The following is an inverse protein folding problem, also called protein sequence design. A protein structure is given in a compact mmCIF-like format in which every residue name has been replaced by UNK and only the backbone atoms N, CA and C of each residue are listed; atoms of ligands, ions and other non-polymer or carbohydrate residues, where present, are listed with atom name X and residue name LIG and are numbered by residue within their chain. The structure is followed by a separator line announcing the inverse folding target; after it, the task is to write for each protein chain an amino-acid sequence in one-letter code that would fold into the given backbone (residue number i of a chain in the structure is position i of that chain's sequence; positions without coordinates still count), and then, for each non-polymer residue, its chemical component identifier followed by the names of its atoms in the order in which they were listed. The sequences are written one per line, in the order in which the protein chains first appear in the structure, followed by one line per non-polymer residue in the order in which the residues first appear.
data_IF_868554869719
#
_entry.id   IF_868554869719
#
_cell.length_a   1.000
_cell.length_b   1.000
_cell.length_c   1.000
_cell.angle_alpha   90.00
_cell.angle_beta   90.00
_cell.angle_gamma   90.00
#
_symmetry.space_group_name_H-M   'P 1'
#
loop_
_entity.id
_entity.type
_entity.pdbx_description
1 polymer ?
#
# COMPACT_ATOMS: atom_id res chain seq x y z
N UNK A 1 30.39 3.36 -1.10
CA UNK A 1 29.96 4.43 -1.28
C UNK A 1 29.59 4.49 -3.36
N UNK A 2 30.52 3.85 -4.07
CA UNK A 2 29.92 3.95 -5.69
C UNK A 2 28.32 3.24 -5.66
N UNK A 3 28.07 2.06 -5.09
CA UNK A 3 27.05 1.36 -5.32
C UNK A 3 25.84 1.83 -5.23
N UNK A 4 26.15 3.31 -3.92
CA UNK A 4 24.86 3.60 -3.71
C UNK A 4 23.73 4.39 -4.77
N UNK A 5 22.29 3.62 -4.54
CA UNK A 5 21.78 4.69 -5.75
C UNK A 5 20.47 5.61 -4.76
N UNK A 6 20.55 6.90 -5.46
CA UNK A 6 19.96 7.68 -4.72
C UNK A 6 18.32 6.98 -4.73
N UNK A 7 17.23 7.25 -3.88
CA UNK A 7 15.96 7.29 -3.44
C UNK A 7 15.31 8.18 -3.20
N UNK A 8 13.89 8.20 -3.63
CA UNK A 8 13.44 9.26 -3.39
C UNK A 8 12.65 9.26 -1.89
N UNK A 9 12.89 8.21 -1.43
CA UNK A 9 11.66 7.48 -0.42
C UNK A 9 12.00 8.35 1.41
N UNK A 10 11.16 8.59 2.09
CA UNK A 10 11.38 9.61 3.70
C UNK A 10 12.42 8.57 3.97
N UNK A 11 13.14 9.78 4.59
CA UNK A 11 14.37 9.22 5.85
C UNK A 11 14.21 8.41 6.44
N UNK A 12 14.38 7.49 6.85
CA UNK A 12 13.93 6.33 8.50
C UNK A 12 15.41 6.14 9.11
N UNK A 13 15.38 7.92 9.70
CA UNK A 13 16.73 8.05 10.39
C UNK A 13 16.96 7.36 11.61
N UNK A 14 15.53 7.61 12.45
CA UNK A 14 15.56 6.06 13.85
C UNK A 14 15.92 4.99 13.17
N UNK A 15 15.32 4.43 12.11
CA UNK A 15 15.86 2.78 11.89
C UNK A 15 17.32 2.94 11.55
N UNK A 16 18.00 3.72 11.22
CA UNK A 16 19.60 3.75 10.94
C UNK A 16 20.44 3.99 11.70
N UNK A 17 19.70 4.93 13.24
CA UNK A 17 20.40 4.81 14.29
C UNK A 17 20.28 3.39 15.38
N UNK A 18 19.11 2.91 15.43
CA UNK A 18 18.92 1.57 16.14
C UNK A 18 19.90 0.67 15.07
N UNK A 19 20.10 0.75 13.69
CA UNK A 19 20.72 -0.48 13.33
C UNK A 19 22.56 -0.07 13.36
N UNK A 20 22.26 0.90 13.36
CA UNK A 20 23.99 1.79 13.78
C UNK A 20 24.62 1.52 15.24
N UNK A 21 23.63 1.54 16.10
CA UNK A 21 23.55 1.13 17.50
C UNK A 21 24.16 -0.60 18.03
N UNK A 22 23.60 -1.30 16.90
CA UNK A 22 23.12 -2.99 16.97
C UNK A 22 25.04 -3.65 16.56
N UNK A 23 25.60 -2.90 15.42
CA UNK A 23 27.10 -2.74 15.30
C UNK A 23 28.55 -2.07 15.94
N UNK A 24 27.52 -1.34 17.07
CA UNK A 24 28.48 -0.32 17.86
C UNK A 24 28.73 -1.68 19.42
N UNK A 25 30.50 -1.90 19.45
CA UNK A 25 30.54 -2.43 20.66
C UNK A 25 30.88 -1.33 21.80
N UNK A 26 29.89 -1.59 22.91
CA UNK A 26 30.62 -0.91 24.04
C UNK A 26 31.40 -0.47 24.69
N UNK A 27 32.61 -1.60 24.48
CA UNK A 27 34.15 -1.82 25.26
C UNK A 27 34.95 -1.77 24.06
N UNK A 28 34.30 -0.88 23.08
CA UNK A 28 35.53 -0.28 21.71
C UNK A 28 35.15 0.86 21.87
N UNK A 29 36.27 2.01 21.06
CA UNK A 29 35.95 2.79 20.62
C UNK A 29 35.59 3.32 19.48
N UNK A 30 34.59 3.13 19.41
CA UNK A 30 33.95 2.89 17.67
C UNK A 30 33.12 3.57 17.97
N UNK A 31 32.76 3.72 16.46
CA UNK A 31 31.68 5.30 16.51
C UNK A 31 31.24 4.82 15.04
N UNK A 32 29.59 5.29 14.55
CA UNK A 32 28.95 6.39 13.90
C UNK A 32 28.89 7.25 13.39
N UNK A 33 29.12 7.33 11.85
CA UNK A 33 28.54 8.80 11.72
C UNK A 33 27.38 8.87 10.69
N UNK A 34 26.45 9.70 10.86
CA UNK A 34 25.44 9.59 10.27
C UNK A 34 25.14 11.18 9.60
N UNK A 35 25.71 10.53 8.43
CA UNK A 35 25.06 11.19 7.02
C UNK A 35 23.85 12.11 6.56
N UNK A 36 23.51 13.29 7.14
CA UNK A 36 21.76 13.64 6.80
C UNK A 36 22.07 14.99 6.50
N UNK A 37 20.70 15.72 5.61
CA UNK A 37 20.12 16.73 5.52
C UNK A 37 19.66 17.62 7.23
N UNK A 38 19.31 16.44 8.31
CA UNK A 38 18.72 16.89 9.35
C UNK A 38 17.22 16.63 9.20
N UNK A 39 16.42 16.78 8.38
CA UNK A 39 15.56 16.52 8.24
C UNK A 39 14.54 15.94 9.33
N UNK A 40 13.51 16.35 9.55
CA UNK A 40 12.70 14.91 10.49
C UNK A 40 12.91 14.88 11.62
N UNK A 41 14.43 14.83 11.98
CA UNK A 41 14.59 14.37 13.32
C UNK A 41 15.79 15.83 14.24
N UNK A 42 15.33 15.46 15.68
CA UNK A 42 16.44 16.03 16.32
C UNK A 42 17.87 15.91 16.60
N UNK A 43 18.73 16.43 15.75
CA UNK A 43 20.04 15.66 16.01
C UNK A 43 20.91 16.34 17.40
N UNK A 44 20.28 17.46 17.83
CA UNK A 44 20.83 17.36 19.16
C UNK A 44 20.28 16.60 20.53
N UNK A 45 19.25 16.29 19.99
CA UNK A 45 19.29 15.30 21.46
C UNK A 45 19.74 13.45 21.05
N UNK A 46 19.85 13.33 19.82
CA UNK A 46 19.96 12.06 19.12
C UNK A 46 21.51 12.49 20.13
N UNK A 47 22.16 12.99 19.50
CA UNK A 47 24.01 13.34 20.07
C UNK A 47 24.11 13.28 21.47
N UNK A 48 23.16 14.07 22.06
CA UNK A 48 22.86 13.49 24.04
C UNK A 48 22.51 12.36 24.61
N UNK A 49 21.98 11.59 23.44
CA UNK A 49 21.65 10.24 23.86
C UNK A 49 22.23 9.20 23.67
N UNK A 50 22.61 9.80 22.46
CA UNK A 50 24.02 8.27 21.66
C UNK A 50 25.25 9.03 21.50
N UNK A 51 26.20 9.32 22.20
CA UNK A 51 27.54 10.09 21.94
C UNK A 51 28.12 9.27 20.94
N UNK A 52 28.18 7.85 20.85
CA UNK A 52 28.66 7.29 19.74
C UNK A 52 28.15 7.38 18.14
N UNK A 53 27.27 8.00 17.82
CA UNK A 53 26.65 8.52 16.71
C UNK A 53 27.08 10.08 16.75
N UNK A 54 27.72 10.33 15.70
CA UNK A 54 27.74 11.81 14.49
C UNK A 54 27.62 11.79 13.83
N UNK A 55 26.61 12.83 13.83
CA UNK A 55 25.49 13.43 12.80
C UNK A 55 27.06 14.38 12.08
N UNK A 56 26.95 13.98 10.28
CA UNK A 56 27.42 14.97 9.55
C UNK A 56 26.54 15.80 8.58
N UNK A 57 26.36 16.76 8.55
CA UNK A 57 25.17 17.42 7.84
C UNK A 57 25.48 17.78 6.53
N UNK A 58 25.12 17.12 5.72
CA UNK A 58 24.80 18.16 4.12
C UNK A 58 23.96 18.54 4.21
N UNK A 59 24.05 19.92 4.12
CA UNK A 59 23.01 20.95 3.67
C UNK A 59 23.33 21.06 2.40
N UNK A 60 22.23 21.24 1.79
CA UNK A 60 22.23 21.86 0.21
C UNK A 60 20.87 23.01 0.10
N UNK A 61 20.24 23.25 1.13
CA UNK A 61 19.28 24.58 0.37
C UNK A 61 18.33 24.93 2.05
N UNK A 62 17.63 25.79 2.21
CA UNK A 62 16.82 25.96 3.28
C UNK A 62 15.58 26.48 3.08
N UNK A 63 15.36 26.84 0.95
CA UNK A 63 13.91 27.30 0.71
C UNK A 63 13.03 26.01 0.41
N UNK A 64 11.73 26.10 0.82
CA UNK A 64 10.97 24.86 0.08
C UNK A 64 9.99 25.30 0.63
N UNK A 65 8.93 24.79 -0.55
CA UNK A 65 7.56 25.12 -0.52
C UNK A 65 6.82 23.63 -1.24
N UNK A 66 6.42 22.95 -0.34
CA UNK A 66 6.21 21.39 -0.71
C UNK A 66 4.29 21.21 -0.68
N UNK A 67 4.05 20.33 -2.18
CA UNK A 67 2.79 19.68 -1.56
C UNK A 67 2.68 18.84 -0.84
N UNK A 68 2.58 18.73 0.40
CA UNK A 68 2.07 17.74 1.57
C UNK A 68 0.66 16.75 1.63
N UNK A 69 -0.03 16.91 0.73
CA UNK A 69 -1.43 16.56 0.62
C UNK A 69 -1.74 16.52 -0.79
N UNK A 70 -2.14 15.94 -1.90
CA UNK A 70 -3.17 15.92 -3.08
C UNK A 70 -4.15 14.71 -3.07
N UNK A 71 -5.02 14.66 -3.20
CA UNK A 71 -6.06 13.98 -2.93
C UNK A 71 -7.60 14.79 -4.27
N UNK A 72 -7.45 13.38 -4.99
CA UNK A 72 -9.17 13.66 -5.55
C UNK A 72 -10.16 12.54 -5.24
N UNK A 73 -11.10 13.05 -4.73
CA UNK A 73 -12.76 12.48 -4.24
C UNK A 73 -13.50 12.91 -5.50
N UNK A 74 -14.44 11.35 -5.49
CA UNK A 74 -15.81 11.97 -6.16
C UNK A 74 -16.55 12.39 -5.61
N UNK A 75 -17.56 13.17 -5.71
CA UNK A 75 -19.16 13.22 -5.22
C UNK A 75 -19.92 12.19 -5.05
N UNK A 76 -20.21 11.67 -3.82
CA UNK A 76 -20.90 10.35 -3.84
C UNK A 76 -22.38 10.58 -4.31
N UNK A 77 -23.15 11.31 -4.79
CA UNK A 77 -24.51 11.92 -5.49
C UNK A 77 -24.71 12.34 -6.94
N UNK A 78 -22.96 12.64 -7.55
CA UNK A 78 -22.66 13.27 -9.12
C UNK A 78 -21.69 12.51 -9.56
N UNK A 79 -22.27 11.19 -10.29
CA UNK A 79 -20.91 10.62 -10.47
C UNK A 79 -20.03 11.20 -11.81
N UNK A 80 -20.36 12.23 -12.08
CA UNK A 80 -19.18 13.39 -12.89
C UNK A 80 -18.41 14.42 -12.14
N UNK A 81 -18.67 14.49 -10.55
CA UNK A 81 -17.80 15.37 -9.90
C UNK A 81 -17.19 15.13 -8.97
N UNK A 82 -16.38 15.69 -9.28
CA UNK A 82 -14.85 15.86 -8.36
C UNK A 82 -14.64 16.83 -7.60
N UNK A 83 -14.32 16.57 -6.10
CA UNK A 83 -13.64 17.59 -5.14
C UNK A 83 -11.97 17.12 -5.18
N UNK A 84 -11.25 18.09 -5.83
CA UNK A 84 -10.06 18.36 -5.97
C UNK A 84 -9.46 18.75 -4.51
N UNK A 85 -8.70 18.24 -3.29
CA UNK A 85 -8.23 18.52 -2.58
C UNK A 85 -6.61 18.96 -2.71
N UNK A 86 -5.99 19.91 -2.88
CA UNK A 86 -4.08 20.54 -2.53
C UNK A 86 -3.95 20.76 -1.17
N UNK A 87 -2.75 20.27 -0.47
CA UNK A 87 -2.26 20.80 0.60
C UNK A 87 -0.73 21.28 0.20
N UNK A 88 -1.07 22.47 0.44
CA UNK A 88 0.76 23.05 0.20
C UNK A 88 1.42 23.84 1.48
N UNK A 89 2.25 23.86 1.54
CA UNK A 89 3.08 24.39 3.16
C UNK A 89 4.30 25.22 2.34
N UNK A 90 4.76 26.45 2.70
CA UNK A 90 5.46 27.23 3.00
C UNK A 90 6.27 26.91 3.88
N UNK A 91 7.50 26.72 3.71
CA UNK A 91 8.49 25.91 4.91
C UNK A 91 9.53 26.95 5.19
N UNK A 92 9.41 28.32 4.37
CA UNK A 92 10.19 29.50 4.07
C UNK A 92 9.72 30.14 5.37
N UNK A 93 10.76 31.39 6.26
CA UNK A 93 10.83 32.22 7.30
C UNK A 93 9.81 33.28 6.55
N UNK A 94 10.26 33.76 4.99
CA UNK A 94 9.83 34.71 4.47
C UNK A 94 7.92 34.55 4.16
N UNK A 95 7.04 34.98 3.91
CA UNK A 95 5.85 35.11 2.83
C UNK A 95 6.01 34.86 1.28
N UNK A 96 6.22 33.77 0.30
CA UNK A 96 5.69 33.64 -0.85
C UNK A 96 4.43 33.88 -1.81
N UNK A 97 4.59 34.09 -2.97
CA UNK A 97 2.94 34.16 -3.87
C UNK A 97 3.82 32.09 -4.89
N UNK A 98 2.94 31.45 -4.78
CA UNK A 98 3.01 29.80 -5.24
C UNK A 98 2.15 30.28 -6.06
N UNK A 99 2.65 30.14 -7.38
CA UNK A 99 1.95 29.66 -8.65
C UNK A 99 1.84 28.26 -8.76
N UNK A 100 0.79 27.90 -8.79
CA UNK A 100 -0.08 26.04 -9.08
C UNK A 100 -0.67 26.10 -10.02
N UNK A 101 -0.40 24.61 -10.71
CA UNK A 101 -1.27 24.37 -11.59
C UNK A 101 -1.88 22.66 -11.92
N UNK A 102 -3.11 22.45 -11.83
CA UNK A 102 -3.60 21.07 -11.78
C UNK A 102 -3.69 21.02 -13.27
N UNK A 103 -3.24 19.72 -13.85
CA UNK A 103 -3.42 18.92 -15.08
C UNK A 103 -4.37 17.53 -14.72
N UNK A 104 -4.84 17.18 -16.51
CA UNK A 104 -5.51 16.11 -16.52
C UNK A 104 -4.75 15.26 -17.79
N UNK A 105 -3.75 14.31 -17.97
CA UNK A 105 -3.10 13.75 -19.06
C UNK A 105 -2.12 14.58 -19.19
N UNK A 106 -1.35 15.06 -18.45
CA UNK A 106 -0.69 17.30 -19.21
C UNK A 106 -1.41 18.02 -19.79
N UNK A 107 -2.63 17.50 -19.80
CA UNK A 107 -3.45 19.22 -19.97
C UNK A 107 -3.91 20.20 -19.03
N UNK A 108 -3.49 20.99 -18.93
CA UNK A 108 -3.72 22.22 -17.71
C UNK A 108 -4.67 22.58 -17.84
N UNK A 109 -5.78 22.90 -16.18
CA UNK A 109 -7.02 22.73 -16.56
C UNK A 109 -7.53 23.83 -15.34
N UNK A 110 -6.39 23.92 -14.77
CA UNK A 110 -6.19 25.06 -13.36
C UNK A 110 -5.22 25.57 -13.42
N UNK A 111 -4.38 26.80 -13.45
CA UNK A 111 -3.71 27.74 -13.17
C UNK A 111 -3.35 28.81 -12.42
N UNK A 112 -3.51 28.96 -10.82
CA UNK A 112 -3.62 30.17 -9.85
C UNK A 112 -2.48 30.19 -8.92
N UNK A 113 -2.44 31.72 -8.38
CA UNK A 113 -1.12 31.93 -7.58
C UNK A 113 -1.78 31.77 -6.69
N UNK A 114 -1.09 31.52 -5.70
CA UNK A 114 -2.01 31.64 -3.90
C UNK A 114 -0.84 32.17 -2.69
N UNK A 115 -1.17 33.43 -2.04
CA UNK A 115 -0.24 33.69 -1.21
C UNK A 115 -0.24 32.76 0.04
N UNK A 116 0.97 32.37 0.30
CA UNK A 116 1.32 31.77 1.54
C UNK A 116 2.50 32.79 2.58
N UNK A 117 1.52 32.47 3.53
CA UNK A 117 2.38 33.56 4.20
C UNK A 117 3.63 32.37 5.28
N UNK A 118 4.80 32.99 5.96
CA UNK A 118 5.70 32.38 6.89
C UNK A 118 5.26 31.27 7.23
N UNK A 119 5.82 30.28 6.93
CA UNK A 119 5.35 28.78 7.60
C UNK A 119 4.10 28.05 7.46
N UNK A 120 2.88 28.75 6.34
CA UNK A 120 1.40 28.87 6.44
C UNK A 120 1.25 27.32 5.72
N UNK A 121 0.81 26.05 6.42
CA UNK A 121 -0.04 25.18 5.42
C UNK A 121 -1.44 25.58 4.93
N UNK A 122 -1.68 25.36 3.52
CA UNK A 122 -3.13 26.23 3.11
C UNK A 122 -3.64 24.90 2.59
N UNK A 123 -4.79 24.59 3.01
CA UNK A 123 -5.91 23.75 1.95
C UNK A 123 -6.51 24.29 0.88
N UNK A 124 -6.19 23.80 -0.07
CA UNK A 124 -7.04 24.39 -1.24
C UNK A 124 -7.99 23.10 -1.36
N UNK A 125 -9.40 23.33 -1.98
CA UNK A 125 -10.39 22.48 -2.53
C UNK A 125 -10.85 23.41 -4.01
N UNK A 126 -10.85 22.44 -5.20
CA UNK A 126 -11.26 22.71 -6.51
C UNK A 126 -12.52 21.64 -6.88
N UNK A 127 -13.29 22.22 -7.25
CA UNK A 127 -14.56 21.43 -7.48
C UNK A 127 -14.28 21.18 -9.17
N UNK A 128 -14.49 19.88 -9.69
CA UNK A 128 -14.40 19.54 -10.98
C UNK A 128 -15.50 18.72 -11.37
N UNK A 129 -16.05 19.32 -12.81
CA UNK A 129 -16.87 18.51 -13.50
C UNK A 129 -16.50 18.10 -14.51
N UNK A 130 -16.79 16.52 -14.80
CA UNK A 130 -16.41 15.68 -16.48
C UNK A 130 -16.09 14.86 -15.75
N UNK A 131 -16.43 13.89 -17.03
CA UNK A 131 -15.51 12.51 -16.74
C UNK A 131 -14.30 12.33 -16.69
N UNK A 132 -13.80 12.28 -16.01
CA UNK A 132 -12.11 11.66 -15.43
C UNK A 132 -11.56 10.54 -15.19
N UNK A 133 -10.55 10.30 -16.63
CA UNK A 133 -10.14 9.15 -16.20
C UNK A 133 -8.67 9.51 -17.00
N UNK A 134 -7.55 9.45 -16.36
CA UNK A 134 -6.27 9.70 -16.71
C UNK A 134 -5.49 10.20 -15.02
N UNK A 135 -4.30 10.48 -15.32
CA UNK A 135 -3.74 11.08 -14.72
C UNK A 135 -3.60 12.55 -13.82
N UNK A 136 -4.18 12.79 -12.99
CA UNK A 136 -4.24 13.77 -12.51
C UNK A 136 -3.19 14.41 -11.81
N UNK A 137 -2.60 15.70 -11.84
CA UNK A 137 -1.24 16.48 -11.44
C UNK A 137 -1.53 17.75 -10.67
N UNK A 138 -0.94 17.26 -9.53
CA UNK A 138 -0.55 19.25 -9.63
C UNK A 138 0.94 19.44 -9.21
N UNK A 139 1.30 20.84 -9.50
CA UNK A 139 2.26 21.08 -9.50
C UNK A 139 2.61 22.63 -9.24
N UNK A 140 3.54 22.83 -8.65
CA UNK A 140 4.56 24.10 -8.43
C UNK A 140 5.06 24.40 -8.97
N UNK A 141 5.14 25.76 -9.69
CA UNK A 141 5.28 26.15 -10.59
C UNK A 141 6.78 27.38 -10.07
N UNK A 142 8.06 26.59 -9.02
CA UNK A 142 8.56 27.66 -8.18
C UNK A 142 10.05 26.90 -8.22
N UNK A 143 11.21 27.68 -7.99
CA UNK A 143 12.16 26.67 -8.47
C UNK A 143 12.61 27.24 -6.86
N UNK A 144 13.00 26.27 -6.07
CA UNK A 144 13.41 25.69 -4.84
C UNK A 144 14.48 25.13 -4.20
N UNK A 145 14.86 24.80 -3.54
CA UNK A 145 15.62 23.49 -2.99
C UNK A 145 15.35 22.31 -3.36
N UNK A 146 14.09 21.78 -3.58
CA UNK A 146 13.66 20.31 -2.91
C UNK A 146 12.44 20.06 -4.12
N UNK A 147 13.12 20.43 -4.96
CA UNK A 147 12.14 19.96 -6.36
C UNK A 147 11.35 18.66 -6.34
N UNK A 148 11.73 17.72 -5.60
CA UNK A 148 10.80 16.66 -5.37
C UNK A 148 9.09 16.21 -4.86
N UNK A 149 9.10 17.57 -3.87
CA UNK A 149 7.82 17.84 -3.50
C UNK A 149 6.75 18.84 -4.13
N UNK A 150 7.55 19.25 -5.51
CA UNK A 150 6.78 19.98 -6.30
C UNK A 150 5.50 19.52 -7.61
N UNK A 151 5.31 18.38 -6.79
CA UNK A 151 4.93 17.46 -7.94
C UNK A 151 4.24 16.54 -7.02
N UNK A 152 2.86 16.51 -7.65
CA UNK A 152 2.17 14.70 -7.32
C UNK A 152 1.18 15.04 -8.00
N UNK A 153 0.92 13.07 -7.90
CA UNK A 153 0.07 12.71 -8.52
C UNK A 153 -1.02 11.80 -8.32
N UNK A 154 -2.12 11.43 -8.81
CA UNK A 154 -2.88 10.96 -8.89
C UNK A 154 -3.70 10.03 -9.93
N UNK A 155 -3.87 8.86 -9.78
CA UNK A 155 -4.50 8.21 -11.20
C UNK A 155 -5.99 8.46 -10.63
N UNK A 156 -6.94 8.38 -12.10
CA UNK A 156 -8.17 8.87 -11.79
C UNK A 156 -8.83 7.45 -12.52
N UNK A 157 -9.90 6.81 -12.64
CA UNK A 157 -10.38 5.97 -13.06
C UNK A 157 -11.70 5.77 -13.18
N UNK A 158 -12.39 6.07 -14.07
CA UNK A 158 -13.66 5.87 -14.35
C UNK A 158 -14.09 4.47 -13.42
N UNK A 159 -14.94 4.72 -12.91
CA UNK A 159 -16.82 4.13 -12.02
C UNK A 159 -16.80 3.42 -13.62
N UNK A 160 -15.76 1.81 -13.24
CA UNK A 160 -16.23 1.07 -14.29
C UNK A 160 -17.64 0.39 -13.87
N UNK A 161 -18.64 0.09 -14.54
CA UNK A 161 -19.68 -0.66 -13.85
C UNK A 161 -19.46 -2.00 -12.85
N UNK A 162 -19.87 -2.63 -11.94
CA UNK A 162 -19.78 -3.75 -11.72
C UNK A 162 -20.96 -5.10 -12.41
N UNK A 163 -19.90 -6.14 -12.95
CA UNK A 163 -21.28 -6.87 -13.71
C UNK A 163 -21.52 -7.90 -12.02
N UNK A 164 -22.85 -7.74 -11.53
CA UNK A 164 -22.76 -8.41 -10.56
C UNK A 164 -24.03 -9.83 -11.12
N UNK A 165 -24.19 -11.27 -10.98
CA UNK A 165 -25.29 -12.18 -11.28
C UNK A 165 -25.35 -12.54 -10.09
N UNK A 166 -26.66 -12.11 -9.93
CA UNK A 166 -27.71 -12.97 -8.88
C UNK A 166 -28.37 -14.18 -9.35
N UNK A 167 -27.99 -15.35 -8.81
CA UNK A 167 -28.44 -16.45 -9.03
C UNK A 167 -29.60 -16.98 -8.08
N UNK A 168 -30.76 -16.90 -7.93
CA UNK A 168 -31.97 -16.94 -6.84
C UNK A 168 -33.27 -16.86 -7.39
N UNK A 169 -34.25 -17.79 -6.55
CA UNK A 169 -35.54 -17.58 -6.33
C UNK A 169 -36.19 -16.16 -6.09
N UNK A 170 -35.46 -15.04 -5.79
CA UNK A 170 -36.15 -13.95 -5.75
C UNK A 170 -35.63 -13.94 -3.88
N UNK A 171 -34.84 -12.58 -3.68
CA UNK A 171 -34.65 -12.17 -2.30
C UNK A 171 -34.83 -10.61 -2.26
N UNK A 172 -35.98 -10.03 -1.63
CA UNK A 172 -36.35 -8.71 -1.80
C UNK A 172 -35.62 -7.81 -1.29
N UNK A 173 -34.89 -8.08 0.06
CA UNK A 173 -33.56 -7.43 0.59
C UNK A 173 -32.79 -7.25 -0.50
N UNK A 174 -32.10 -8.09 -0.97
CA UNK A 174 -30.76 -8.72 -1.54
C UNK A 174 -31.32 -7.70 -3.23
N UNK A 175 -31.93 -8.20 -3.30
CA UNK A 175 -32.45 -6.82 -4.62
C UNK A 175 -32.59 -5.62 -4.98
N UNK A 176 -33.06 -5.07 -3.67
CA UNK A 176 -33.36 -3.41 -3.16
C UNK A 176 -31.81 -3.03 -3.08
N UNK A 177 -30.96 -3.94 -2.28
CA UNK A 177 -29.99 -3.46 -2.06
C UNK A 177 -28.63 -3.29 -2.88
N UNK A 178 -28.76 -4.24 -3.98
CA UNK A 178 -28.23 -4.40 -5.60
C UNK A 178 -28.48 -3.15 -5.79
N UNK A 179 -30.00 -2.80 -6.17
CA UNK A 179 -30.78 -1.70 -7.18
C UNK A 179 -29.91 -0.36 -6.69
N UNK A 180 -29.61 -0.28 -4.71
CA UNK A 180 -29.60 0.67 -4.29
C UNK A 180 -27.68 1.53 -4.97
N UNK A 181 -27.35 0.73 -5.49
CA UNK A 181 -25.72 0.96 -5.66
C UNK A 181 -25.73 1.04 -7.09
N UNK A 182 -25.36 2.63 -7.43
CA UNK A 182 -25.09 2.87 -8.45
C UNK A 182 -24.10 2.43 -9.56
N UNK A 183 -23.42 1.83 -9.41
CA UNK A 183 -21.99 1.46 -10.09
C UNK A 183 -22.42 -0.01 -10.54
N UNK A 184 -23.56 -1.02 -9.99
CA UNK A 184 -23.79 -2.14 -10.36
C UNK A 184 -24.48 -2.57 -11.40
N UNK A 185 -24.26 -3.41 -12.14
CA UNK A 185 -25.24 -3.42 -13.19
C UNK A 185 -25.20 -4.98 -13.41
N UNK A 186 -26.66 -5.71 -12.70
CA UNK A 186 -26.93 -6.89 -12.18
C UNK A 186 -27.87 -7.67 -12.91
N UNK A 187 -27.09 -8.64 -13.33
CA UNK A 187 -28.66 -9.96 -13.90
C UNK A 187 -28.56 -10.69 -13.12
N UNK A 188 -30.26 -10.57 -12.89
CA UNK A 188 -30.99 -12.00 -12.30
C UNK A 188 -31.34 -13.19 -13.25
N UNK A 189 -30.70 -14.33 -12.56
CA UNK A 189 -31.17 -15.83 -12.67
C UNK A 189 -31.81 -16.28 -11.90
N UNK A 190 -33.23 -17.08 -11.97
CA UNK A 190 -33.62 -18.10 -11.17
C UNK A 190 -32.98 -19.64 -11.06
N UNK A 191 -32.64 -19.78 -12.09
CA UNK A 191 -31.61 -20.98 -12.19
C UNK A 191 -30.79 -21.63 -12.74
N UNK A 192 -29.88 -22.18 -12.64
CA UNK A 192 -28.26 -22.48 -12.66
C UNK A 192 -28.69 -23.37 -14.16
N UNK A 193 -28.35 -22.99 -15.95
CA UNK A 193 -28.38 -24.12 -16.49
C UNK A 193 -26.53 -24.29 -17.02
N UNK A 194 -26.33 -25.72 -16.77
CA UNK A 194 -24.95 -26.20 -16.58
C UNK A 194 -24.13 -26.20 -17.64
N UNK A 195 -24.76 -26.29 -18.76
CA UNK A 195 -23.64 -25.87 -20.04
C UNK A 195 -23.42 -24.13 -20.25
N UNK A 196 -24.30 -23.80 -19.95
CA UNK A 196 -23.88 -22.55 -20.06
C UNK A 196 -23.22 -21.36 -18.57
N UNK A 197 -23.50 -22.32 -17.57
CA UNK A 197 -22.77 -21.75 -16.08
C UNK A 197 -21.12 -20.96 -16.38
N UNK A 198 -20.09 -21.62 -16.59
CA UNK A 198 -18.61 -21.49 -17.37
C UNK A 198 -18.48 -20.30 -17.95
N UNK A 199 -19.38 -19.58 -18.39
CA UNK A 199 -19.63 -18.46 -19.38
C UNK A 199 -20.36 -17.22 -18.80
N UNK A 200 -21.31 -17.65 -17.70
CA UNK A 200 -21.78 -16.95 -17.37
C UNK A 200 -20.92 -16.04 -16.27
N UNK A 201 -19.94 -16.97 -15.46
CA UNK A 201 -19.11 -16.86 -14.67
C UNK A 201 -17.63 -15.90 -15.25
N UNK A 202 -17.27 -16.04 -16.36
CA UNK A 202 -16.70 -15.40 -16.78
C UNK A 202 -16.81 -13.95 -17.62
N UNK A 203 -18.27 -13.48 -17.82
CA UNK A 203 -18.71 -12.63 -17.90
C UNK A 203 -19.43 -11.36 -16.85
N UNK A 204 -19.35 -12.16 -15.91
CA UNK A 204 -19.55 -11.41 -14.35
C UNK A 204 -18.44 -11.04 -13.52
N UNK A 205 -18.48 -9.82 -13.06
CA UNK A 205 -17.10 -9.59 -11.58
C UNK A 205 -17.50 -10.77 -10.29
N UNK A 206 -18.62 -10.43 -10.11
CA UNK A 206 -19.52 -11.23 -9.06
C UNK A 206 -20.52 -11.86 -9.06
N UNK A 207 -20.22 -13.32 -8.53
CA UNK A 207 -21.65 -14.15 -8.81
C UNK A 207 -21.96 -14.07 -7.17
N UNK A 208 -23.36 -13.90 -6.84
CA UNK A 208 -24.24 -14.11 -6.10
C UNK A 208 -25.11 -15.27 -5.89
N UNK A 209 -24.89 -16.24 -4.84
CA UNK A 209 -25.85 -17.49 -4.79
C UNK A 209 -26.65 -17.48 -3.80
N UNK A 210 -27.78 -17.18 -3.84
CA UNK A 210 -28.77 -17.26 -2.75
C UNK A 210 -29.79 -18.88 -3.33
N UNK A 211 -29.08 -19.74 -2.05
CA UNK A 211 -29.78 -20.70 -1.56
C UNK A 211 -29.89 -21.45 -3.19
N UNK A 212 -29.01 -21.52 -3.91
CA UNK A 212 -29.06 -22.06 -5.35
C UNK A 212 -27.46 -22.60 -5.30
N UNK A 213 -27.21 -23.89 -5.43
CA UNK A 213 -25.79 -24.48 -5.29
C UNK A 213 -25.31 -24.39 -6.24
N UNK A 214 -24.30 -24.05 -7.05
CA UNK A 214 -23.71 -24.38 -8.82
C UNK A 214 -23.04 -25.80 -8.75
N UNK A 215 -22.57 -25.94 -9.89
CA UNK A 215 -22.33 -27.30 -10.11
C UNK A 215 -20.58 -27.58 -10.30
N UNK A 216 -19.88 -26.09 -10.33
CA UNK A 216 -18.48 -26.07 -9.81
C UNK A 216 -18.52 -24.40 -9.90
N UNK A 217 -16.84 -24.05 -9.20
CA UNK A 217 -16.75 -22.79 -8.92
C UNK A 217 -14.98 -23.02 -8.66
N UNK A 218 -14.64 -22.99 -9.75
CA UNK A 218 -12.74 -23.17 -10.00
C UNK A 218 -12.31 -21.33 -9.94
N UNK A 219 -12.57 -20.58 -10.87
CA UNK A 219 -12.50 -19.37 -11.20
C UNK A 219 -13.65 -18.24 -10.85
N UNK A 220 -13.37 -17.13 -10.24
CA UNK A 220 -14.24 -15.80 -10.02
C UNK A 220 -14.44 -15.69 -8.73
N UNK A 221 -15.32 -14.67 -8.37
CA UNK A 221 -15.24 -14.11 -7.14
C UNK A 221 -17.17 -14.40 -6.75
N UNK A 222 -17.24 -14.95 -5.25
CA UNK A 222 -17.92 -15.67 -5.67
C UNK A 222 -19.24 -15.32 -4.04
N UNK A 223 -20.17 -14.26 -3.92
CA UNK A 223 -20.67 -14.58 -2.47
C UNK A 223 -22.29 -15.84 -2.11
N UNK A 224 -22.17 -16.66 -1.48
CA UNK A 224 -22.83 -17.69 -1.08
C UNK A 224 -23.40 -17.42 -0.18
N UNK A 225 -24.95 -17.81 -0.31
CA UNK A 225 -26.03 -17.36 0.92
C UNK A 225 -26.87 -18.55 1.10
N UNK A 226 -26.68 -19.42 2.01
CA UNK A 226 -26.93 -20.46 2.18
C UNK A 226 -26.93 -21.65 1.18
N UNK A 227 -25.49 -21.48 0.53
CA UNK A 227 -25.28 -22.53 -0.86
C UNK A 227 -23.84 -22.92 -0.75
N UNK A 228 -23.44 -23.65 -1.48
CA UNK A 228 -22.05 -24.39 -1.56
C UNK A 228 -21.61 -25.06 -2.40
N UNK A 229 -20.40 -24.87 -2.57
CA UNK A 229 -19.88 -25.47 -4.42
C UNK A 229 -19.01 -26.22 -3.68
N UNK A 230 -19.37 -28.27 -4.51
CA UNK A 230 -18.32 -29.19 -4.38
C UNK A 230 -16.75 -28.47 -4.53
N UNK A 231 -16.37 -27.53 -5.55
CA UNK A 231 -14.75 -27.03 -5.97
C UNK A 231 -14.42 -26.12 -4.72
N UNK A 232 -15.17 -25.98 -3.33
CA UNK A 232 -14.61 -25.29 -2.69
C UNK A 232 -14.19 -26.20 -1.17
N UNK A 233 -13.61 -26.24 -0.47
CA UNK A 233 -13.65 -27.27 0.60
C UNK A 233 -14.78 -26.76 2.02
N UNK A 234 -15.98 -26.40 1.92
CA UNK A 234 -16.77 -26.24 2.56
C UNK A 234 -17.94 -27.12 2.57
N UNK A 235 -18.46 -27.29 3.59
CA UNK A 235 -19.96 -28.42 3.18
C UNK A 235 -20.70 -28.66 4.36
N UNK A 236 -22.10 -28.52 3.70
CA UNK A 236 -23.36 -28.30 5.26
C UNK A 236 -23.41 -30.14 5.45
N UNK A 237 -23.37 -30.16 6.47
CA UNK A 237 -23.34 -31.36 7.25
C UNK A 237 -24.53 -32.16 7.87
N UNK A 238 -25.24 -30.47 8.28
CA UNK A 238 -26.66 -30.31 9.05
C UNK A 238 -27.53 -29.12 9.08
N UNK A 239 -27.83 -28.86 10.14
CA UNK A 239 -28.71 -27.59 10.71
C UNK A 239 -28.73 -27.19 12.18
N UNK A 240 -28.51 -25.88 12.47
CA UNK A 240 -28.75 -25.53 13.82
C UNK A 240 -29.58 -24.44 14.03
N UNK A 241 -30.86 -24.67 15.13
CA UNK A 241 -31.45 -23.51 15.15
C UNK A 241 -31.17 -22.62 16.00
N UNK A 242 -31.74 -21.20 15.98
CA UNK A 242 -31.43 -20.14 16.83
C UNK A 242 -30.01 -19.82 17.22
N UNK A 243 -28.86 -20.29 16.29
CA UNK A 243 -27.76 -19.60 16.76
C UNK A 243 -27.36 -18.62 17.46
N UNK A 244 -26.39 -18.54 18.52
CA UNK A 244 -26.04 -17.08 18.42
C UNK A 244 -24.52 -16.98 18.24
N UNK A 245 -24.15 -15.43 18.03
CA UNK A 245 -23.09 -15.09 18.08
C UNK A 245 -22.22 -15.16 18.90
N UNK A 246 -20.79 -16.20 18.74
CA UNK A 246 -20.07 -16.21 20.03
C UNK A 246 -19.16 -15.37 19.94
N UNK A 247 -17.80 -15.63 18.80
CA UNK A 247 -16.83 -14.91 18.15
C UNK A 247 -16.64 -14.34 17.01
N UNK A 248 -16.31 -13.35 16.70
CA UNK A 248 -15.54 -12.79 15.41
C UNK A 248 -14.11 -12.59 15.45
N UNK A 249 -13.89 -12.43 14.21
CA UNK A 249 -12.43 -11.64 13.86
C UNK A 249 -12.37 -10.23 14.13
N UNK A 250 -12.30 -9.68 14.58
CA UNK A 250 -12.84 -7.79 14.54
C UNK A 250 -11.60 -7.49 13.42
N UNK A 251 -10.54 -7.92 13.03
CA UNK A 251 -9.42 -7.45 11.82
C UNK A 251 -10.08 -7.84 10.66
N UNK A 252 -11.24 -8.48 10.50
CA UNK A 252 -11.47 -9.32 9.08
C UNK A 252 -11.58 -7.81 7.95
N UNK A 253 -11.37 -7.32 7.10
CA UNK A 253 -11.90 -6.59 6.50
C UNK A 253 -13.50 -6.39 6.03
N UNK A 254 -13.81 -7.92 6.28
CA UNK A 254 -15.90 -8.01 6.06
C UNK A 254 -16.58 -7.23 7.07
N UNK A 255 -15.72 -6.90 8.49
CA UNK A 255 -16.36 -6.83 9.63
C UNK A 255 -16.09 -5.44 10.21
N UNK A 256 -15.38 -4.37 9.47
CA UNK A 256 -14.57 -3.34 9.50
C UNK A 256 -16.01 -2.46 9.81
N UNK A 257 -16.33 -1.56 10.82
CA UNK A 257 -17.25 -0.77 11.43
C UNK A 257 -18.79 -1.46 11.74
N UNK A 258 -18.58 -3.08 11.83
CA UNK A 258 -19.62 -3.54 12.15
C UNK A 258 -20.08 -4.25 13.92
N UNK A 259 -20.72 -3.79 13.94
CA UNK A 259 -21.11 -4.98 15.71
C UNK A 259 -22.36 -5.30 14.94
N UNK A 260 -21.84 -6.87 15.18
CA UNK A 260 -22.67 -8.21 14.40
C UNK A 260 -23.17 -9.14 15.83
N UNK A 261 -22.34 -8.95 17.19
CA UNK A 261 -22.56 -9.45 18.23
C UNK A 261 -24.36 -10.34 18.82
N UNK A 262 -25.01 -9.18 18.40
CA UNK A 262 -26.44 -9.28 19.04
C UNK A 262 -27.11 -9.77 17.59
N UNK A 263 -26.72 -9.95 16.60
CA UNK A 263 -27.63 -10.57 15.47
C UNK A 263 -28.26 -12.06 15.40
N UNK A 264 -29.62 -11.93 14.91
CA UNK A 264 -30.52 -12.77 15.75
C UNK A 264 -31.23 -13.60 14.21
N UNK A 265 -30.03 -15.49 14.28
CA UNK A 265 -30.51 -16.35 13.15
C UNK A 265 -31.68 -17.09 13.46
N UNK A 266 -32.50 -17.34 12.97
CA UNK A 266 -33.44 -18.55 12.97
C UNK A 266 -32.96 -20.28 12.86
N UNK A 267 -32.19 -20.11 11.78
CA UNK A 267 -32.14 -21.50 11.24
C UNK A 267 -30.61 -20.95 10.28
N UNK A 268 -29.42 -21.82 10.67
CA UNK A 268 -27.96 -22.07 10.09
C UNK A 268 -27.56 -23.20 9.93
N UNK A 269 -27.13 -23.18 8.72
CA UNK A 269 -25.93 -25.03 8.18
C UNK A 269 -25.02 -24.57 8.99
N UNK A 270 -25.40 -26.15 9.55
CA UNK A 270 -23.82 -26.84 10.70
C UNK A 270 -22.57 -26.88 9.49
N UNK A 271 -21.40 -26.56 9.19
CA UNK A 271 -20.75 -26.37 8.48
C UNK A 271 -19.34 -27.08 8.68
N UNK A 272 -18.95 -27.99 8.02
CA UNK A 272 -17.79 -28.98 7.70
C UNK A 272 -16.68 -27.96 6.87
N UNK A 273 -15.60 -27.47 7.35
CA UNK A 273 -14.44 -26.82 6.82
C UNK A 273 -13.39 -27.33 6.88
N UNK A 274 -12.41 -26.93 5.92
CA UNK A 274 -11.01 -27.30 5.58
C UNK A 274 -10.37 -26.23 6.12
N UNK A 275 -8.94 -26.54 6.99
CA UNK A 275 -8.01 -25.50 7.54
C UNK A 275 -7.62 -24.19 6.65
N UNK A 276 -7.92 -24.91 5.35
CA UNK A 276 -7.69 -23.44 4.42
C UNK A 276 -8.20 -22.79 4.51
N UNK A 277 -9.68 -22.38 4.86
CA UNK A 277 -11.23 -22.05 4.92
C UNK A 277 -11.08 -21.29 6.14
N UNK A 278 -10.81 -19.62 6.35
CA UNK A 278 -10.99 -18.93 7.53
C UNK A 278 -12.29 -18.40 7.80
N UNK A 279 -12.49 -18.85 9.22
CA UNK A 279 -13.92 -18.42 10.14
C UNK A 279 -13.79 -17.31 10.48
N UNK A 280 -14.54 -16.13 9.54
CA UNK A 280 -14.90 -14.87 10.06
C UNK A 280 -15.97 -14.62 11.64
N UNK A 281 -16.61 -15.49 11.67
CA UNK A 281 -18.03 -15.17 12.48
C UNK A 281 -18.32 -16.61 13.33
N UNK A 282 -18.18 -16.83 14.24
CA UNK A 282 -18.47 -18.12 14.71
C UNK A 282 -19.82 -18.39 16.22
N UNK A 283 -20.33 -19.23 15.79
CA UNK A 283 -21.22 -19.42 16.52
C UNK A 283 -20.94 -21.01 17.30
N UNK A 284 -21.26 -20.94 18.78
CA UNK A 284 -20.93 -22.32 19.52
C UNK A 284 -20.91 -23.76 18.41
N UNK A 285 -21.90 -24.02 18.07
CA UNK A 285 -22.08 -25.26 17.14
C UNK A 285 -21.45 -24.95 15.84
N UNK A 286 -21.31 -23.78 15.01
CA UNK A 286 -21.11 -23.71 13.80
C UNK A 286 -20.61 -22.58 13.26
N UNK A 287 -19.60 -22.33 12.55
CA UNK A 287 -19.33 -21.32 11.65
C UNK A 287 -20.59 -20.37 10.63
N UNK A 288 -20.51 -18.92 11.13
CA UNK A 288 -21.77 -18.42 10.60
C UNK A 288 -21.18 -17.74 8.72
N UNK A 289 -20.18 -17.27 8.97
CA UNK A 289 -19.24 -16.20 7.98
C UNK A 289 -18.15 -16.90 7.98
N UNK A 290 -17.56 -17.41 6.46
CA UNK A 290 -16.06 -17.77 6.07
C UNK A 290 -15.97 -17.29 5.06
N UNK A 291 -14.56 -16.94 4.55
CA UNK A 291 -14.06 -16.46 2.94
C UNK A 291 -12.81 -17.78 3.13
N UNK A 292 -12.64 -17.83 1.46
CA UNK A 292 -11.81 -18.85 0.95
C UNK A 292 -11.72 -17.94 0.13
N UNK A 293 -10.21 -18.10 -0.31
CA UNK A 293 -9.30 -17.77 -1.38
C UNK A 293 -8.33 -18.39 -1.86
N UNK A 294 -8.48 -18.91 -2.57
CA UNK A 294 -7.22 -19.65 -3.99
C UNK A 294 -6.98 -18.85 -5.11
N UNK A 295 -5.75 -19.24 -5.71
CA UNK A 295 -5.51 -18.49 -6.87
C UNK A 295 -6.71 -18.52 -8.25
N UNK A 296 -6.55 -17.47 -8.10
CA UNK A 296 -8.21 -17.22 -9.50
C UNK A 296 -9.68 -17.47 -8.37
N UNK A 297 -9.79 -17.80 -7.60
CA UNK A 297 -11.03 -17.88 -6.74
C UNK A 297 -11.58 -17.47 -5.31
N UNK A 298 -12.02 -16.11 -5.04
CA UNK A 298 -12.26 -15.30 -3.61
C UNK A 298 -13.65 -15.74 -3.73
N UNK A 299 -14.14 -16.35 -2.25
CA UNK A 299 -15.60 -16.19 -1.59
C UNK A 299 -15.89 -16.44 -0.08
N UNK A 300 -16.76 -15.55 -0.24
CA UNK A 300 -17.33 -15.14 0.84
C UNK A 300 -18.54 -16.56 1.34
N UNK A 301 -19.13 -16.80 2.23
CA UNK A 301 -19.82 -17.75 2.88
C UNK A 301 -20.51 -17.46 3.96
N UNK A 302 -22.27 -16.88 3.80
CA UNK A 302 -23.26 -16.88 5.15
C UNK A 302 -23.56 -18.14 4.66
N UNK A 303 -23.19 -18.56 5.81
CA UNK A 303 -23.96 -20.48 6.61
C UNK A 303 -25.49 -19.97 6.91
N UNK A 304 -26.17 -19.23 6.33
CA UNK A 304 -27.86 -18.72 7.11
C UNK A 304 -28.30 -18.05 5.59
N UNK A 305 -29.51 -18.28 5.48
CA UNK A 305 -30.57 -17.64 4.58
C UNK A 305 -31.01 -16.25 5.21
N UNK A 306 -30.67 -14.92 4.23
CA UNK A 306 -30.85 -13.88 4.71
C UNK A 306 -32.48 -13.35 5.28
N UNK A 307 -33.16 -14.56 4.98
CA UNK A 307 -34.52 -14.21 4.90
C UNK A 307 -35.07 -14.70 6.40
N UNK A 308 -33.88 -15.59 6.96
CA UNK A 308 -34.32 -16.21 8.39
C UNK A 308 -33.57 -15.84 9.51
N UNK A 309 -33.23 -14.09 8.75
CA UNK A 309 -32.12 -13.65 9.68
C UNK A 309 -32.63 -12.27 9.99
N UNK A 310 -32.41 -11.49 11.05
CA UNK A 310 -32.94 -10.10 11.34
C UNK A 310 -31.72 -9.56 10.50
N UNK A 311 -30.75 -9.84 9.77
CA UNK A 311 -29.76 -8.98 9.20
C UNK A 311 -30.06 -7.98 8.25
N UNK A 312 -31.02 -8.58 7.49
CA UNK A 312 -31.22 -7.26 6.67
C UNK A 312 -32.28 -6.25 6.81
N UNK A 313 -33.06 -6.06 7.92
CA UNK A 313 -33.21 -5.31 8.66
C UNK A 313 -32.12 -3.94 9.41
N UNK A 314 -31.15 -4.56 9.78
CA UNK A 314 -30.18 -3.88 10.55
C UNK A 314 -29.55 -2.64 9.57
N UNK A 315 -28.88 -1.75 10.27
CA UNK A 315 -28.05 -0.48 9.22
C UNK A 315 -26.30 -1.51 8.86
N UNK A 316 -26.25 -2.39 9.50
CA UNK A 316 -25.01 -3.49 9.78
C UNK A 316 -25.27 -4.25 7.98
N UNK A 317 -26.53 -4.53 7.69
CA UNK A 317 -26.41 -5.38 6.23
C UNK A 317 -26.06 -4.52 5.01
N UNK A 318 -26.13 -3.04 4.84
CA UNK A 318 -25.59 -2.22 3.66
C UNK A 318 -24.24 -2.19 3.80
N UNK A 319 -23.60 -2.36 5.03
CA UNK A 319 -22.41 -2.06 5.11
C UNK A 319 -21.69 -3.44 4.79
N UNK A 320 -21.81 -4.55 5.40
CA UNK A 320 -21.74 -5.55 5.68
C UNK A 320 -21.30 -6.09 3.96
N UNK A 321 -22.35 -5.84 3.14
CA UNK A 321 -22.50 -6.44 1.59
C UNK A 321 -21.53 -5.35 1.12
N UNK A 322 -21.44 -3.94 1.31
CA UNK A 322 -20.36 -3.36 0.56
C UNK A 322 -18.75 -4.06 1.22
N UNK A 323 -18.52 -3.86 2.40
CA UNK A 323 -17.50 -4.89 2.71
C UNK A 323 -17.22 -6.07 2.04
N UNK A 324 -17.83 -7.05 1.86
CA UNK A 324 -17.83 -8.26 1.34
C UNK A 324 -17.84 -7.87 -0.28
N UNK A 325 -18.07 -6.83 -1.09
CA UNK A 325 -18.13 -6.50 -2.37
C UNK A 325 -16.79 -5.86 -2.66
N UNK A 326 -16.31 -4.75 -1.57
CA UNK A 326 -14.63 -4.20 -1.89
C UNK A 326 -13.79 -5.68 -1.51
N UNK A 327 -13.62 -6.52 -0.70
CA UNK A 327 -13.04 -7.78 -0.32
C UNK A 327 -13.48 -8.99 -1.65
N UNK A 328 -13.87 -9.00 -2.00
CA UNK A 328 -14.38 -9.94 -3.68
C UNK A 328 -13.89 -9.24 -4.45
N UNK A 329 -14.25 -7.76 -4.90
CA UNK A 329 -13.37 -7.21 -6.14
C UNK A 329 -12.94 -5.91 -6.08
N UNK A 330 -11.70 -5.62 -5.25
CA UNK A 330 -11.07 -4.46 -4.72
C UNK A 330 -10.72 -3.46 -5.88
N UNK A 331 -10.63 -3.89 -6.97
CA UNK A 331 -10.13 -3.19 -8.02
C UNK A 331 -11.19 -2.07 -8.44
N UNK A 332 -12.65 -2.88 -8.82
CA UNK A 332 -13.52 -1.54 -9.25
C UNK A 332 -14.09 -1.09 -8.39
N UNK A 333 -14.14 -1.23 -6.90
CA UNK A 333 -14.83 -0.44 -5.99
C UNK A 333 -14.12 0.70 -5.02
N UNK A 334 -12.55 -0.08 -4.89
CA UNK A 334 -11.90 0.75 -4.56
C UNK A 334 -11.91 1.97 -5.34
N UNK A 335 -12.87 3.59 -4.94
CA UNK A 335 -12.95 4.63 -5.38
C UNK A 335 -11.71 5.80 -4.74
N UNK A 336 -10.25 4.92 -4.74
CA UNK A 336 -9.29 6.20 -3.78
C UNK A 336 -8.96 5.91 -5.09
N UNK A 337 -7.91 6.58 -5.23
CA UNK A 337 -6.98 7.08 -5.90
C UNK A 337 -5.84 6.39 -6.05
N UNK A 338 -5.48 5.91 -7.19
CA UNK A 338 -4.21 4.64 -6.95
C UNK A 338 -3.27 5.37 -6.49
N UNK A 339 -2.72 5.92 -5.49
CA UNK A 339 -1.61 6.55 -5.32
C UNK A 339 -1.02 6.01 -3.91
N UNK A 340 0.52 5.83 -3.67
CA UNK A 340 0.81 5.66 -2.89
C UNK A 340 2.37 6.47 -2.18
N UNK A 341 3.00 6.25 -0.80
CA UNK A 341 3.67 7.10 -0.55
C UNK A 341 5.59 6.49 -1.60
N UNK A 342 6.34 6.69 -1.79
CA UNK A 342 7.57 6.63 -2.00
C UNK A 342 8.09 6.06 -0.38
N UNK A 343 8.65 4.43 -0.55
CA UNK A 343 8.86 3.98 0.19
C UNK A 343 7.78 2.72 0.79
N UNK A 344 6.67 2.99 0.26
CA UNK A 344 5.56 2.05 1.27
C UNK A 344 4.61 0.96 -0.24
N UNK A 345 4.78 -0.11 -0.01
CA UNK A 345 4.28 -0.97 -0.64
C UNK A 345 2.91 -0.86 -1.40
N UNK A 346 2.91 -0.89 -2.65
CA UNK A 346 1.07 -0.73 -3.35
C UNK A 346 0.76 -1.93 -3.67
N UNK A 347 -0.13 -1.86 -3.45
CA UNK A 347 -0.60 -3.50 -3.74
C UNK A 347 -1.20 -3.38 -5.28
N UNK A 348 -0.63 -4.45 -5.71
CA UNK A 348 -1.16 -4.96 -7.25
C UNK A 348 -2.50 -5.89 -7.38
N UNK A 349 -3.46 -5.78 -7.87
CA UNK A 349 -4.31 -6.66 -7.79
C UNK A 349 -4.32 -7.32 -9.00
N UNK A 350 -3.99 -8.77 -9.19
CA UNK A 350 -3.78 -9.41 -10.78
C UNK A 350 -5.36 -10.27 -10.94
N UNK A 351 -5.11 -9.82 -12.68
CA UNK A 351 -6.27 -11.00 -12.47
C UNK A 351 -6.19 -12.82 -11.78
N UNK A 352 -7.04 -13.03 -12.11
CA UNK A 352 -7.26 -14.61 -11.23
C UNK A 352 -5.65 -16.03 -12.42
N UNK A 353 -6.26 -15.33 -13.62
CA UNK A 353 -5.58 -15.87 -14.56
C UNK A 353 -3.84 -15.75 -14.61
N UNK A 354 -3.55 -14.73 -13.72
CA UNK A 354 -2.24 -13.89 -14.66
C UNK A 354 -0.95 -14.85 -13.38
N UNK A 355 0.08 -15.55 -14.09
CA UNK A 355 1.12 -15.92 -13.97
C UNK A 355 2.48 -14.86 -13.70
N UNK A 356 2.58 -13.71 -14.75
CA UNK A 356 3.20 -13.10 -14.87
C UNK A 356 2.85 -11.82 -15.10
N UNK A 357 3.51 -10.49 -14.31
CA UNK A 357 3.11 -9.36 -15.30
C UNK A 357 4.59 -8.57 -14.86
N UNK A 358 4.32 -7.26 -15.94
CA UNK A 358 5.43 -6.06 -15.47
C UNK A 358 5.08 -4.78 -15.01
N UNK A 359 5.98 -4.27 -14.21
CA UNK A 359 5.75 -2.80 -13.68
C UNK A 359 7.39 -2.19 -14.58
N UNK A 360 6.67 -0.74 -14.92
CA UNK A 360 7.17 0.28 -15.48
C UNK A 360 7.80 1.45 -14.64
N UNK A 361 8.84 1.38 -13.93
CA UNK A 361 9.20 2.92 -13.24
C UNK A 361 9.28 3.84 -13.57
N UNK A 362 9.42 5.22 -12.95
CA UNK A 362 8.97 6.46 -13.67
C UNK A 362 10.74 7.10 -14.60
N UNK A 363 11.28 6.22 -14.39
CA UNK A 363 12.75 6.43 -15.06
C UNK A 363 12.53 5.42 -16.51
N UNK A 364 11.32 5.04 -16.89
CA UNK A 364 10.96 4.22 -18.10
C UNK A 364 11.55 2.35 -17.82
N UNK A 365 12.19 2.16 -16.50
CA UNK A 365 12.63 0.85 -16.67
C UNK A 365 11.68 0.25 -16.39
N UNK A 366 11.42 -1.26 -17.01
CA UNK A 366 10.37 -2.66 -16.99
C UNK A 366 11.08 -3.26 -16.88
N UNK A 367 10.56 -4.24 -15.39
CA UNK A 367 10.96 -5.75 -14.68
C UNK A 367 9.50 -6.73 -14.81
N UNK A 368 10.06 -7.82 -14.96
CA UNK A 368 9.10 -8.25 -14.86
C UNK A 368 9.12 -9.36 -13.20
N UNK A 369 8.07 -9.72 -13.11
CA UNK A 369 7.32 -10.30 -12.13
C UNK A 369 6.45 -11.27 -12.03
N UNK A 370 6.72 -12.72 -11.11
CA UNK A 370 5.73 -13.41 -11.15
C UNK A 370 4.35 -13.11 -9.72
N UNK A 371 3.65 -13.78 -10.54
CA UNK A 371 2.22 -13.44 -9.47
C UNK A 371 2.42 -14.36 -8.01
N UNK A 372 3.30 -14.58 -7.62
CA UNK A 372 3.39 -15.10 -5.95
C UNK A 372 2.11 -15.35 -4.63
N UNK A 373 1.65 -13.92 -4.82
CA UNK A 373 0.15 -13.09 -4.49
C UNK A 373 -0.81 -12.75 -5.19
N UNK A 374 -2.05 -12.36 -4.54
CA UNK A 374 -3.10 -11.21 -5.21
C UNK A 374 -3.84 -11.29 -3.57
N UNK A 375 -3.28 -10.02 -3.43
CA UNK A 375 -2.89 -8.77 -4.21
C UNK A 375 -1.29 -9.14 -4.21
N UNK A 376 -0.34 -8.37 -5.16
CA UNK A 376 0.89 -8.62 -5.38
C UNK A 376 1.34 -7.16 -4.65
N UNK A 377 2.39 -7.36 -3.69
CA UNK A 377 2.95 -6.25 -2.75
C UNK A 377 3.96 -5.78 -3.44
N UNK A 378 3.89 -4.11 -3.95
CA UNK A 378 5.21 -4.01 -5.02
C UNK A 378 5.70 -3.22 -3.61
N UNK A 379 6.92 -3.47 -3.85
CA UNK A 379 7.90 -2.71 -2.56
C UNK A 379 8.75 -1.75 -3.09
N UNK A 380 9.06 -2.24 -4.89
CA UNK A 380 9.65 -1.12 -5.37
C UNK A 380 9.17 0.44 -5.69
N UNK A 381 8.69 1.20 -4.78
CA UNK A 381 8.26 2.77 -5.24
C UNK A 381 9.14 3.62 -4.30
N UNK A 382 10.36 3.41 -4.72
CA UNK A 382 11.54 3.51 -4.37
C UNK A 382 11.66 5.54 -5.41
N UNK A 383 11.02 5.49 -5.85
CA UNK A 383 11.04 6.70 -7.25
C UNK A 383 9.70 7.43 -7.10
N UNK A 384 9.51 8.93 -7.31
CA UNK A 384 8.26 9.47 -7.50
C UNK A 384 7.72 9.18 -8.73
N UNK A 385 6.09 9.63 -9.04
CA UNK A 385 6.03 9.42 -10.61
C UNK A 385 4.93 8.47 -11.02
N UNK A 386 4.89 8.19 -12.08
CA UNK A 386 3.54 7.29 -12.52
C UNK A 386 4.08 5.89 -12.69
N UNK A 387 3.94 4.98 -12.07
CA UNK A 387 3.84 3.28 -12.45
C UNK A 387 2.97 2.83 -13.38
N UNK A 388 3.40 2.03 -14.36
CA UNK A 388 2.61 1.71 -15.07
C UNK A 388 2.61 -0.62 -15.08
N UNK A 389 1.33 -0.89 -14.59
CA UNK A 389 1.31 -2.28 -14.61
C UNK A 389 0.33 -2.62 -16.08
N UNK A 390 1.55 -3.33 -16.34
CA UNK A 390 1.37 -4.25 -17.82
C UNK A 390 0.75 -5.81 -17.59
N UNK A 391 -0.49 -6.64 -17.67
CA UNK A 391 -0.39 -7.92 -17.61
C UNK A 391 -1.12 -8.30 -18.81
N UNK A 392 -0.37 -8.86 -19.60
CA UNK A 392 -0.64 -9.09 -21.12
C UNK A 392 -1.31 -7.86 -21.91
N UNK A 393 -2.35 -8.08 -22.45
CA UNK A 393 -3.01 -6.26 -23.22
C UNK A 393 -3.57 -4.99 -22.20
N UNK A 394 -3.71 -5.79 -20.83
CA UNK A 394 -4.26 -4.60 -19.76
C UNK A 394 -2.84 -4.00 -19.52
N UNK A 395 -3.44 -2.78 -19.21
CA UNK A 395 -2.35 -1.97 -18.46
C UNK A 395 -2.93 -0.89 -17.58
N UNK A 396 -2.18 -0.77 -16.14
CA UNK A 396 -2.82 0.12 -15.19
C UNK A 396 -1.75 1.00 -14.54
N UNK A 397 -2.58 2.03 -14.71
CA UNK A 397 -1.05 3.01 -13.73
C UNK A 397 -1.85 2.97 -12.12
N UNK A 398 -0.35 3.25 -11.15
CA UNK A 398 -0.54 4.06 -10.01
C UNK A 398 0.45 5.23 -10.13
N UNK A 399 0.62 5.67 -8.61
CA UNK A 399 1.26 7.00 -8.87
C UNK A 399 1.89 6.93 -7.57
N UNK A 400 3.01 7.01 -7.44
CA UNK A 400 4.14 7.56 -5.77
C UNK A 400 4.15 8.71 -6.02
N UNK A 401 4.47 9.44 -4.56
CA UNK A 401 4.30 10.61 -4.27
C UNK A 401 4.97 10.79 -3.19
N UNK A 402 5.89 12.30 -2.69
CA UNK A 402 6.70 12.30 -1.96
C UNK A 402 5.78 13.60 -1.13
N UNK A 403 4.59 13.09 -0.38
CA UNK A 403 3.75 14.02 0.08
C UNK A 403 3.92 14.00 2.08
N UNK A 404 5.11 14.07 1.96
CA UNK A 404 5.80 14.61 3.34
C UNK A 404 6.16 15.49 4.32
N UNK A 405 4.98 15.94 5.20
CA UNK A 405 5.70 16.96 5.91
C UNK A 405 6.90 17.19 6.31
N UNK A 406 7.33 15.95 6.74
CA UNK A 406 9.09 15.91 7.70
C UNK A 406 9.90 16.27 6.23
N UNK A 407 9.93 15.03 5.34
CA UNK A 407 11.02 15.18 4.79
C UNK A 407 10.96 16.72 3.42
N UNK A 408 9.93 17.18 2.92
CA UNK A 408 9.91 19.03 2.79
C UNK A 408 9.85 19.56 3.81
N UNK A 409 10.77 19.83 4.82
CA UNK A 409 11.25 20.66 5.85
C UNK A 409 12.81 20.13 5.88
N UNK A 410 13.20 21.05 5.10
CA UNK A 410 14.86 21.21 4.76
C UNK A 410 15.65 21.98 5.88
N UNK A 411 14.93 23.00 6.18
CA UNK A 411 15.53 23.77 7.29
C UNK A 411 16.44 22.92 7.95
N UNK A 412 18.06 23.84 7.91
CA UNK A 412 18.60 22.93 9.01
C UNK A 412 17.83 23.57 10.44
N UNK A 413 18.17 22.63 11.85
CA UNK A 413 17.94 22.52 12.76
C UNK A 413 18.91 23.34 13.67
N UNK A 414 20.45 22.56 13.19
CA UNK A 414 21.04 23.09 14.41
C UNK A 414 21.50 24.62 14.18
N UNK A 415 21.72 25.22 15.62
CA UNK A 415 22.16 26.45 15.85
C UNK A 415 23.27 27.17 15.34
N UNK A 416 23.27 28.43 14.59
CA UNK A 416 24.42 28.58 13.58
C UNK A 416 25.81 28.91 13.89
N UNK A 417 26.59 28.54 15.48
CA UNK A 417 27.61 28.08 15.87
C UNK A 417 28.33 26.72 15.00
N UNK A 418 27.26 25.98 14.31
CA UNK A 418 27.76 24.48 14.19
C UNK A 418 27.57 25.26 12.49
N UNK A 419 27.25 26.02 11.87
CA UNK A 419 26.91 25.79 10.81
C UNK A 419 27.72 26.85 10.20
N UNK A 420 28.23 27.75 11.45
CA UNK A 420 29.86 29.17 11.16
C UNK A 420 31.12 28.43 11.67
N UNK A 421 31.26 26.80 11.64
CA UNK A 421 32.05 26.17 11.60
C UNK A 421 32.18 25.18 10.13
N UNK A 422 31.73 26.25 9.38
CA UNK A 422 31.75 25.49 7.78
C UNK A 422 33.54 25.75 7.12
N UNK A 423 33.99 25.67 7.80
CA UNK A 423 35.53 25.25 7.21
C UNK A 423 36.37 23.77 8.05
N UNK A 424 35.31 22.78 8.35
CA UNK A 424 35.50 21.87 8.43
C UNK A 424 36.09 21.50 7.20
N UNK A 425 37.73 21.88 7.04
CA UNK A 425 38.80 20.76 6.85
C UNK A 425 38.76 19.91 7.75
N UNK A 426 38.55 18.89 7.24
CA UNK A 426 38.62 17.64 7.31
C UNK A 426 40.26 17.36 7.50
N UNK A 427 40.79 17.81 8.72
CA UNK A 427 42.35 17.43 8.75
C UNK A 427 42.23 16.07 9.07
N UNK A 428 41.72 15.19 8.07
CA UNK A 428 42.49 13.73 8.47
C UNK A 428 43.50 13.78 8.78
N UNK A 429 44.03 13.84 9.76
CA UNK A 429 44.97 13.02 10.36
C UNK A 429 45.03 11.71 10.21
N UNK A 430 45.65 10.99 9.06
CA UNK A 430 45.82 9.83 8.53
C UNK A 430 45.71 9.44 9.72
N UNK A 431 44.50 8.39 9.99
CA UNK A 431 44.22 7.22 11.20
C UNK A 431 45.48 6.28 10.95
N UNK A 432 46.42 6.58 11.39
CA UNK A 432 47.86 5.98 11.48
C UNK A 432 47.14 4.04 11.72
N UNK A 433 46.44 4.14 10.86
CA UNK A 433 46.64 2.08 10.68
C UNK A 433 47.63 1.52 11.32
N UNK A 434 47.76 1.17 12.51
CA UNK A 434 48.98 0.14 13.35
C UNK A 434 48.67 -0.71 12.17
N UNK A 435 49.68 -0.82 11.51
CA UNK A 435 49.99 -1.86 10.22
C UNK A 435 50.37 -3.35 11.47
N UNK A 436 49.11 -4.15 11.21
CA UNK A 436 49.57 -4.92 12.15
C UNK A 436 51.10 -5.93 12.27
N UNK A 437 51.51 -5.42 12.90
CA UNK A 437 52.66 -5.73 13.57
C UNK A 437 53.33 -7.56 13.10
N UNK A 438 52.30 -8.22 13.32
CA UNK A 438 52.04 -9.32 13.14
C UNK A 438 52.53 -10.06 11.54
N UNK A 439 52.33 -9.26 10.80
CA UNK A 439 52.79 -9.59 9.31
C UNK A 439 54.26 -9.59 9.09
N UNK A 440 54.97 -8.31 9.78
CA UNK A 440 56.34 -8.05 9.68
C UNK A 440 56.95 -9.26 10.42
N UNK A 441 56.26 -10.36 11.83
CA UNK A 441 56.72 -11.53 12.20
C UNK A 441 57.07 -12.44 11.71
N UNK A 442 55.36 -12.41 10.59
CA UNK A 442 55.34 -13.51 9.82
C UNK A 442 56.66 -13.70 8.73
N UNK A 443 57.11 -12.61 7.93
CA UNK A 443 57.72 -12.15 7.05
C UNK A 443 59.05 -12.94 7.97
N UNK A 444 59.59 -12.27 9.03
CA UNK A 444 60.90 -12.61 9.87
C UNK A 444 60.53 -14.39 10.15
N UNK A 445 59.50 -14.87 10.43
CA UNK A 445 59.49 -16.50 10.64
C UNK A 445 59.53 -16.81 8.81
N UNK A 446 58.87 -16.70 8.43
CA UNK A 446 59.72 -17.03 6.81
C UNK A 446 61.11 -17.31 6.13
N UNK A 447 61.63 -16.10 6.92
CA UNK A 447 63.21 -15.93 6.54
C UNK A 447 63.89 -16.80 7.28
N UNK A 448 63.79 -16.88 8.45
CA UNK A 448 64.68 -18.04 9.34
C UNK A 448 64.25 -19.16 8.63
N UNK A 449 63.29 -19.40 8.23
CA UNK A 449 62.63 -21.17 7.72
C UNK A 449 63.42 -21.68 6.70
N UNK A 450 63.37 -20.03 5.54
CA UNK A 450 64.14 -20.30 4.52
C UNK A 450 65.08 -20.56 4.44
N UNK A 451 66.33 -19.66 6.00
CA UNK A 451 67.41 -20.23 6.24
C UNK A 451 67.95 -21.47 6.94
N UNK A 452 67.00 -21.98 7.05
CA UNK A 452 67.22 -23.46 8.50
C UNK A 452 67.08 -24.31 7.12
N UNK A 453 66.41 -24.22 6.27
CA UNK A 453 65.97 -25.07 4.84
C UNK A 453 67.14 -24.93 3.90
N UNK A 454 67.44 -23.65 4.02
CA UNK A 454 68.88 -23.31 2.79
C UNK A 454 70.51 -24.23 3.65
N UNK A 455 70.19 -23.87 4.83
CA UNK A 455 71.60 -24.54 5.63
C UNK A 455 71.09 -26.37 5.38
N UNK A 456 69.97 -26.97 6.08
CA UNK A 456 70.02 -28.06 5.12
C UNK A 456 70.15 -28.74 4.30
N UNK A 457 70.06 -27.92 3.14
CA UNK A 457 70.53 -28.30 2.08
C UNK A 457 71.95 -28.70 1.48
N UNK A 458 73.06 -27.78 2.30
CA UNK A 458 74.07 -27.52 2.11
C UNK A 458 74.91 -28.44 3.11
N UNK A 459 74.80 -29.00 4.01
CA UNK A 459 75.04 -29.47 4.84
C UNK A 459 74.68 -31.34 4.73
N UNK A 460 73.93 -31.62 3.77
CA UNK A 460 74.12 -32.97 3.66
C UNK A 460 74.81 -33.41 2.35
#
# INVERSE_FOLDING_TARGET
VEDLVPSEEPGRIQKAVYLALSFLNPDRDDWAFLVTDGAGYDLKKLSQTHPKIRPILVSGGSRNIGITKFEVRRELNSPDRYEIMLEVKNFNANPVLCPIRLSLDDEPFLKKTIGLKSFEKKVLIFPYSGLITGTAQASIELNDDFPIDNQAFTILTSSESLWVLLVGRGNYFLEKLLSAYPNLRVNSIKEIIPSFWTNQIKRHDIVILDRISPPHTERGNFLFIDSYSPSVPISKIGEVSGPRVLDWNPSSPLLSDLNIGDLNIELAAMIKADKTVERIVESRETGLIFVYQKSGLRSVFLGFDLIKSDLPLRVAFPVMMSNIFQWLYPEKLRFSSRQTQAGQPFPIYLEPSTDEFSVRTPDGKWTKYRAESNPFLYENTNRTGIYIVAEGDKWRNFAVNLTSETESDIRNPLPSPLAQAGGWSIDVEPVQTKSPLWLVFLLVGFCILAMEWYFWMKGG
#
